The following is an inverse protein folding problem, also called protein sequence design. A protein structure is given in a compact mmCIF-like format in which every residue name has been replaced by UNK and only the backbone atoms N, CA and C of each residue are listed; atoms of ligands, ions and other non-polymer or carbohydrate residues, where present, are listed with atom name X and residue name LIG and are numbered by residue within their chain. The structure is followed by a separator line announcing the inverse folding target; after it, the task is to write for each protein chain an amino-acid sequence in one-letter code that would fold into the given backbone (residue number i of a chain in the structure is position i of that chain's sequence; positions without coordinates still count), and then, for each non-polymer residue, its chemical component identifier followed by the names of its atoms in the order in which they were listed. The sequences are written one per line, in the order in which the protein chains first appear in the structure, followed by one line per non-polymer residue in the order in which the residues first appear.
data_IF_237189264054
#
_entry.id   IF_237189264054
#
_cell.length_a   1.000
_cell.length_b   1.000
_cell.length_c   1.000
_cell.angle_alpha   90.00
_cell.angle_beta   90.00
_cell.angle_gamma   90.00
#
_symmetry.space_group_name_H-M   'P 1'
#
loop_
_entity.id
_entity.type
_entity.pdbx_description
1 polymer ?
#
# COMPACT_ATOMS: atom_id res chain seq x y z
N UNK A 1 26.23 -5.35 24.92
CA UNK A 1 25.01 -5.03 25.47
C UNK A 1 24.04 -5.48 23.92
N UNK A 2 23.15 -6.40 24.64
CA UNK A 2 22.42 -6.65 23.01
C UNK A 2 20.88 -5.51 23.14
N UNK A 3 20.37 -5.07 21.86
CA UNK A 3 19.41 -4.93 21.91
C UNK A 3 18.55 -5.81 20.45
N UNK A 4 17.23 -5.40 21.33
CA UNK A 4 16.37 -6.76 20.97
C UNK A 4 14.87 -5.33 19.60
N UNK A 5 15.25 -6.16 18.18
CA UNK A 5 14.36 -5.16 17.56
C UNK A 5 13.04 -5.92 17.25
N UNK A 6 11.97 -5.33 17.17
CA UNK A 6 10.74 -6.08 16.37
C UNK A 6 10.95 -5.76 14.99
N UNK A 7 11.04 -7.28 14.19
CA UNK A 7 10.32 -7.16 12.68
C UNK A 7 8.84 -7.38 12.56
N UNK A 8 8.56 -6.06 11.87
CA UNK A 8 6.94 -6.45 11.15
C UNK A 8 6.85 -6.89 9.91
N UNK A 9 6.99 -7.99 9.54
CA UNK A 9 7.08 -8.48 8.30
C UNK A 9 5.49 -8.78 7.52
N UNK A 10 5.46 -7.40 7.26
CA UNK A 10 4.46 -6.98 5.96
C UNK A 10 4.24 -8.32 4.26
N UNK A 11 4.83 -9.19 4.94
CA UNK A 11 5.33 -10.16 3.56
C UNK A 11 4.31 -11.32 3.51
N UNK A 12 4.22 -11.73 5.15
CA UNK A 12 3.43 -13.21 6.04
C UNK A 12 2.57 -12.75 7.06
N UNK A 13 2.62 -11.01 6.83
CA UNK A 13 1.88 -10.39 8.30
C UNK A 13 2.10 -11.22 9.41
N UNK A 14 2.91 -11.03 10.22
CA UNK A 14 3.68 -11.23 11.15
C UNK A 14 4.84 -10.31 11.99
N UNK A 15 4.93 -10.98 13.26
CA UNK A 15 5.76 -9.99 13.89
C UNK A 15 7.10 -10.99 14.45
N UNK A 16 8.46 -10.45 14.09
CA UNK A 16 9.30 -11.63 14.68
C UNK A 16 10.35 -10.75 15.75
N UNK A 17 10.51 -11.21 16.44
CA UNK A 17 11.58 -10.30 17.86
C UNK A 17 13.05 -10.78 17.49
N UNK A 18 13.38 -10.37 16.68
CA UNK A 18 15.60 -10.09 16.83
C UNK A 18 15.57 -9.72 17.39
N UNK A 19 17.43 -10.68 18.07
CA UNK A 19 18.18 -9.79 19.26
C UNK A 19 19.71 -9.82 18.15
N UNK A 20 20.20 -8.18 18.46
CA UNK A 20 21.18 -8.14 17.92
C UNK A 20 22.52 -7.62 18.80
N UNK A 21 23.59 -7.84 18.79
CA UNK A 21 24.70 -7.15 19.51
C UNK A 21 24.91 -5.77 19.38
N UNK A 22 25.16 -4.93 19.66
CA UNK A 22 24.71 -3.34 20.16
C UNK A 22 25.18 -2.58 19.01
N UNK A 23 26.73 -3.22 18.16
CA UNK A 23 27.05 -2.84 17.12
C UNK A 23 26.98 -3.39 15.69
N UNK A 24 26.32 -4.14 15.72
CA UNK A 24 25.55 -4.77 14.79
C UNK A 24 25.08 -3.78 13.30
N UNK A 25 25.64 -4.02 12.05
CA UNK A 25 25.45 -3.64 10.60
C UNK A 25 24.00 -3.61 10.21
N UNK A 26 23.59 -3.49 9.69
CA UNK A 26 22.48 -3.39 8.30
C UNK A 26 22.42 -4.73 7.76
N UNK A 27 23.95 -5.07 7.18
CA UNK A 27 23.93 -6.75 6.84
C UNK A 27 23.41 -7.52 8.03
N UNK A 28 24.14 -7.42 9.42
CA UNK A 28 23.52 -8.16 10.22
C UNK A 28 22.35 -8.72 10.36
N UNK A 29 21.43 -7.51 10.33
CA UNK A 29 20.21 -7.73 10.36
C UNK A 29 19.40 -8.02 8.75
N UNK A 30 19.68 -8.36 8.25
CA UNK A 30 19.54 -8.58 7.04
C UNK A 30 19.80 -10.57 6.91
N UNK A 31 20.65 -10.61 6.83
CA UNK A 31 20.86 -11.79 7.59
C UNK A 31 20.06 -12.77 8.79
N UNK A 32 19.43 -12.28 9.69
CA UNK A 32 18.98 -12.65 10.70
C UNK A 32 17.90 -12.60 10.00
N UNK A 33 16.90 -11.46 9.25
CA UNK A 33 15.78 -11.68 8.91
C UNK A 33 15.73 -13.02 7.71
N UNK A 34 16.61 -13.09 6.76
CA UNK A 34 16.79 -14.37 5.75
C UNK A 34 16.02 -15.65 6.88
N UNK A 35 16.74 -15.48 7.74
CA UNK A 35 16.89 -17.09 8.50
C UNK A 35 15.79 -17.22 9.04
N UNK A 36 15.00 -16.15 9.72
CA UNK A 36 13.95 -15.68 10.72
C UNK A 36 12.48 -16.29 9.61
N UNK A 37 12.89 -15.24 8.70
CA UNK A 37 11.38 -14.89 7.90
C UNK A 37 11.88 -16.05 6.83
N UNK A 38 12.71 -16.14 6.16
CA UNK A 38 13.10 -17.12 5.11
C UNK A 38 12.49 -15.67 3.70
N UNK A 39 12.99 -14.78 4.01
CA UNK A 39 13.40 -13.66 2.79
C UNK A 39 14.24 -13.54 2.11
N UNK A 40 15.13 -14.05 1.18
CA UNK A 40 16.21 -13.48 0.54
C UNK A 40 17.17 -11.89 0.51
N UNK A 41 18.11 -11.96 0.69
CA UNK A 41 18.93 -10.49 1.14
C UNK A 41 18.32 -9.39 0.10
N UNK A 42 18.32 -9.91 -1.69
CA UNK A 42 17.97 -9.35 -2.52
C UNK A 42 16.95 -8.84 -2.51
N UNK A 43 15.71 -9.27 -2.11
CA UNK A 43 13.87 -9.21 -1.65
C UNK A 43 13.84 -8.32 -0.68
N UNK A 44 14.43 -7.94 0.33
CA UNK A 44 14.22 -7.08 1.51
C UNK A 44 14.19 -5.98 1.50
N UNK A 45 13.53 -5.28 1.52
CA UNK A 45 13.23 -3.86 1.32
C UNK A 45 13.19 -3.43 3.27
N UNK A 46 13.89 -3.13 3.89
CA UNK A 46 13.72 -2.25 5.22
C UNK A 46 13.67 -1.02 5.18
N UNK A 47 12.81 -1.08 6.11
CA UNK A 47 12.15 0.94 6.54
C UNK A 47 12.18 0.84 8.21
N UNK A 48 13.11 1.84 8.25
CA UNK A 48 13.00 2.31 9.71
C UNK A 48 12.49 4.13 10.01
N UNK A 49 12.20 4.17 10.38
CA UNK A 49 11.31 5.68 10.77
C UNK A 49 10.73 6.33 9.57
N UNK A 50 10.27 5.78 8.34
CA UNK A 50 10.08 6.36 7.27
C UNK A 50 11.20 6.00 6.39
N UNK A 51 12.67 5.90 6.50
CA UNK A 51 13.97 6.25 5.71
C UNK A 51 13.96 4.63 5.36
N UNK A 52 14.26 4.13 4.12
CA UNK A 52 14.87 3.27 3.64
C UNK A 52 16.43 2.83 3.61
N UNK A 53 16.63 1.61 4.64
CA UNK A 53 17.89 1.03 4.64
C UNK A 53 18.67 0.54 3.63
N UNK A 54 19.28 1.64 2.61
CA UNK A 54 20.01 1.26 1.56
C UNK A 54 21.24 0.92 1.64
N UNK A 55 21.99 1.42 3.32
CA UNK A 55 23.39 1.28 3.54
C UNK A 55 23.67 0.34 4.12
N UNK A 56 24.26 -1.18 3.98
CA UNK A 56 24.21 -2.07 4.53
C UNK A 56 25.75 -2.22 5.91
N UNK A 57 26.37 -1.04 5.53
CA UNK A 57 28.10 -0.91 6.33
C UNK A 57 27.32 0.17 7.02
N UNK A 58 26.20 0.74 7.15
CA UNK A 58 25.41 1.55 8.38
C UNK A 58 25.38 0.80 9.42
N UNK A 59 25.65 0.92 10.90
CA UNK A 59 25.43 0.49 12.32
C UNK A 59 23.91 0.81 12.52
N UNK A 60 23.26 0.10 12.80
CA UNK A 60 21.88 0.57 13.58
C UNK A 60 21.62 1.36 14.77
N UNK A 61 22.99 1.57 15.20
CA UNK A 61 23.01 2.53 16.50
C UNK A 61 23.26 4.12 15.66
N UNK A 62 24.42 3.99 14.56
CA UNK A 62 24.20 5.59 14.00
C UNK A 62 22.90 5.90 13.19
N UNK A 63 22.05 4.67 13.03
CA UNK A 63 20.77 5.34 12.06
C UNK A 63 19.34 5.61 13.25
N UNK A 64 19.79 5.42 14.23
CA UNK A 64 19.16 6.23 16.25
C UNK A 64 17.89 4.65 16.46
N UNK A 65 18.38 3.72 15.65
CA UNK A 65 17.74 2.45 16.28
C UNK A 65 18.33 2.38 17.78
N UNK A 66 17.29 1.82 18.66
CA UNK A 66 16.98 1.54 20.12
C UNK A 66 16.29 0.46 20.24
N UNK A 67 16.49 -0.43 21.84
CA UNK A 67 15.81 -1.75 21.93
C UNK A 67 14.35 -1.33 22.17
N UNK A 68 13.77 -2.74 21.57
CA UNK A 68 12.26 -2.53 21.35
C UNK A 68 11.74 -1.38 20.12
N UNK A 69 12.49 -0.84 19.43
CA UNK A 69 12.34 -0.56 18.12
C UNK A 69 12.02 -1.28 17.01
N UNK A 70 10.86 -0.48 15.72
CA UNK A 70 10.05 -1.88 14.73
C UNK A 70 10.77 -1.66 13.59
N UNK A 71 11.21 -2.44 12.71
CA UNK A 71 11.54 -2.32 11.39
C UNK A 71 10.26 -2.85 10.35
N UNK A 72 10.14 -2.30 9.15
CA UNK A 72 9.20 -2.92 8.67
C UNK A 72 9.86 -3.46 7.63
N UNK A 73 9.86 -4.65 7.06
CA UNK A 73 10.06 -5.75 6.10
C UNK A 73 9.01 -5.81 4.89
N UNK A 74 9.50 -5.15 3.90
CA UNK A 74 8.44 -5.34 2.66
C UNK A 74 9.63 -5.88 1.47
N UNK A 75 8.94 -6.83 1.09
CA UNK A 75 9.25 -7.53 -0.22
C UNK A 75 9.80 -6.28 -1.76
N UNK A 76 11.01 -6.31 -1.98
CA UNK A 76 11.52 -5.62 -2.93
C UNK A 76 10.74 -5.64 -4.46
N UNK A 77 9.79 -4.75 -4.93
CA UNK A 77 8.77 -5.03 -6.12
C UNK A 77 9.93 -5.22 -7.01
N UNK A 78 10.82 -5.65 -7.50
CA UNK A 78 11.15 -5.87 -8.87
C UNK A 78 10.47 -4.95 -9.82
N UNK A 79 10.51 -3.88 -10.34
CA UNK A 79 9.95 -2.85 -11.19
C UNK A 79 9.87 -3.77 -12.33
N UNK A 80 8.42 -4.06 -12.84
CA UNK A 80 8.42 -4.37 -14.50
C UNK A 80 9.02 -3.69 -15.38
N UNK A 81 9.95 -4.38 -16.12
CA UNK A 81 10.56 -3.73 -16.67
C UNK A 81 9.40 -2.83 -18.04
N UNK A 82 9.71 -1.75 -18.10
CA UNK A 82 9.19 -0.82 -18.93
C UNK A 82 8.86 -1.46 -20.28
N UNK A 83 7.31 -2.06 -20.70
CA UNK A 83 7.00 -2.91 -21.99
C UNK A 83 7.10 -1.79 -22.75
N UNK A 84 8.09 -1.63 -23.41
CA UNK A 84 8.41 -1.08 -25.05
C UNK A 84 7.66 -2.24 -26.05
N UNK A 85 6.61 -1.60 -26.50
CA UNK A 85 6.41 -2.00 -27.76
C UNK A 85 6.12 -3.20 -28.49
N UNK A 86 5.13 -3.31 -28.61
CA UNK A 86 4.72 -5.12 -29.51
C UNK A 86 3.42 -4.74 -29.94
N UNK A 87 3.22 -3.81 -31.17
CA UNK A 87 2.36 -3.48 -32.87
C UNK A 87 2.24 -4.78 -33.05
N UNK A 88 1.02 -5.30 -33.21
CA UNK A 88 0.35 -6.84 -33.89
C UNK A 88 -1.43 -7.21 -33.36
N UNK A 89 -1.52 -6.80 -33.96
CA UNK A 89 -3.22 -7.65 -34.56
C UNK A 89 -2.98 -7.98 -35.38
N UNK A 90 -3.73 -9.80 -35.76
CA UNK A 90 -5.22 -9.52 -35.98
C UNK A 90 -5.89 -10.70 -35.68
N UNK A 91 -7.16 -10.46 -35.28
CA UNK A 91 -8.46 -11.09 -35.51
C UNK A 91 -8.55 -12.78 -35.07
N UNK A 92 -8.99 -13.28 -34.21
CA UNK A 92 -9.64 -14.33 -34.81
C UNK A 92 -11.00 -14.87 -33.49
N UNK A 93 -12.09 -14.90 -33.73
CA UNK A 93 -13.23 -15.97 -32.88
C UNK A 93 -13.19 -16.28 -31.83
N UNK A 94 -13.77 -15.98 -30.53
CA UNK A 94 -14.99 -17.09 -29.99
C UNK A 94 -14.53 -17.55 -28.88
N UNK A 95 -15.72 -17.17 -27.39
CA UNK A 95 -16.01 -18.26 -26.74
C UNK A 95 -15.50 -18.04 -25.25
N UNK A 96 -16.18 -17.17 -24.35
CA UNK A 96 -17.17 -17.85 -22.88
C UNK A 96 -16.23 -17.44 -21.99
N UNK A 97 -16.54 -16.45 -20.81
CA UNK A 97 -16.06 -16.60 -19.60
C UNK A 97 -16.65 -15.73 -18.75
N UNK A 98 -17.78 -15.41 -18.11
CA UNK A 98 -18.80 -15.01 -16.89
C UNK A 98 -18.72 -13.61 -16.61
N UNK A 99 -20.05 -12.55 -16.63
CA UNK A 99 -20.20 -11.25 -16.44
C UNK A 99 -19.56 -10.12 -15.57
N UNK A 100 -19.36 -9.29 -16.15
CA UNK A 100 -19.00 -8.10 -14.59
C UNK A 100 -20.13 -7.78 -14.90
N UNK A 101 -20.10 -7.43 -13.29
CA UNK A 101 -21.36 -6.14 -13.00
C UNK A 101 -21.75 -4.84 -13.91
N UNK A 102 -22.88 -4.98 -14.14
CA UNK A 102 -23.32 -4.18 -15.11
C UNK A 102 -23.35 -2.54 -14.47
N UNK A 103 -22.86 -1.85 -15.51
CA UNK A 103 -22.42 -0.60 -15.33
C UNK A 103 -23.74 0.02 -14.45
N UNK A 104 -23.35 0.85 -13.63
CA UNK A 104 -24.47 1.89 -12.79
C UNK A 104 -25.49 2.35 -14.08
N UNK A 105 -26.19 3.11 -14.21
CA UNK A 105 -26.43 4.04 -15.64
C UNK A 105 -26.10 5.12 -15.58
N UNK A 106 -25.26 5.32 -16.76
CA UNK A 106 -24.64 6.75 -16.65
C UNK A 106 -25.52 7.61 -15.96
N UNK A 107 -25.13 8.82 -15.30
CA UNK A 107 -25.67 9.94 -15.46
C UNK A 107 -25.75 10.63 -16.68
N UNK A 108 -27.25 11.45 -16.70
CA UNK A 108 -27.46 12.49 -17.53
C UNK A 108 -26.53 13.17 -17.60
N UNK A 109 -26.21 13.30 -19.40
CA UNK A 109 -25.10 14.10 -19.59
C UNK A 109 -25.41 15.95 -19.01
N UNK A 110 -26.64 15.91 -18.95
CA UNK A 110 -26.93 17.25 -18.74
C UNK A 110 -26.34 17.64 -17.21
N UNK A 111 -26.79 17.11 -15.93
CA UNK A 111 -26.17 17.20 -14.79
C UNK A 111 -24.62 17.55 -14.73
N UNK A 112 -24.18 16.85 -15.45
CA UNK A 112 -22.63 17.03 -15.52
C UNK A 112 -22.03 18.38 -15.93
N UNK A 113 -22.58 18.24 -16.78
CA UNK A 113 -22.30 19.57 -17.60
C UNK A 113 -22.60 21.10 -16.45
N UNK A 114 -23.61 21.11 -15.98
CA UNK A 114 -23.89 22.48 -15.00
C UNK A 114 -23.27 22.10 -13.67
N UNK A 115 -22.62 21.07 -12.95
CA UNK A 115 -22.16 21.00 -12.06
C UNK A 115 -20.69 21.84 -12.25
N UNK A 116 -19.84 21.83 -13.36
CA UNK A 116 -18.57 22.11 -13.33
C UNK A 116 -17.97 23.77 -13.39
N UNK A 117 -19.29 24.65 -12.79
CA UNK A 117 -18.95 25.65 -12.07
C UNK A 117 -18.49 26.35 -10.67
N UNK A 118 -17.73 25.20 -10.61
CA UNK A 118 -17.27 25.54 -9.20
C UNK A 118 -16.03 24.66 -8.45
N UNK A 119 -15.22 25.28 -8.34
CA UNK A 119 -13.56 25.46 -7.80
C UNK A 119 -12.76 23.74 -8.22
N UNK A 120 -11.26 23.62 -7.89
CA UNK A 120 -10.77 25.08 -7.74
C UNK A 120 -9.04 24.96 -8.64
N UNK A 121 -8.28 25.36 -8.75
CA UNK A 121 -6.71 25.00 -9.24
C UNK A 121 -5.95 24.51 -8.62
N UNK A 122 -5.51 23.14 -9.63
CA UNK A 122 -4.27 23.21 -8.73
C UNK A 122 -4.05 21.38 -9.44
N UNK A 123 -3.15 21.33 -10.41
CA UNK A 123 -2.45 20.09 -11.35
C UNK A 123 -2.30 20.11 -12.47
N UNK A 124 -1.09 19.85 -12.51
CA UNK A 124 0.00 20.42 -13.58
C UNK A 124 0.04 19.29 -14.68
N UNK A 125 -0.08 20.05 -15.83
CA UNK A 125 -0.07 18.77 -17.37
C UNK A 125 -0.21 19.86 -18.23
N UNK A 126 0.43 20.28 -19.14
CA UNK A 126 0.32 21.39 -20.25
C UNK A 126 -0.05 21.01 -21.31
N UNK A 127 -1.32 20.36 -21.93
CA UNK A 127 -2.20 20.60 -22.26
C UNK A 127 -3.29 21.34 -22.87
N UNK A 128 -3.64 22.07 -24.17
CA UNK A 128 -4.39 22.51 -24.48
C UNK A 128 -6.09 22.89 -23.66
N UNK A 129 -7.10 23.62 -23.27
CA UNK A 129 -7.59 23.20 -22.09
C UNK A 129 -8.74 22.79 -23.23
N UNK A 130 -9.32 21.56 -23.16
CA UNK A 130 -10.60 20.89 -23.87
C UNK A 130 -11.75 21.50 -24.48
N UNK A 131 -11.57 23.14 -23.71
CA UNK A 131 -12.72 24.04 -24.34
C UNK A 131 -12.19 25.19 -25.34
N UNK A 132 -10.78 24.67 -26.44
CA UNK A 132 -10.73 25.74 -27.15
C UNK A 132 -9.87 24.29 -28.43
N UNK A 133 -10.41 23.04 -28.13
CA UNK A 133 -10.11 21.99 -29.42
C UNK A 133 -11.39 21.99 -29.85
N UNK A 134 -11.08 21.34 -31.37
CA UNK A 134 -12.10 21.14 -31.73
C UNK A 134 -12.97 19.70 -31.66
N UNK A 135 -14.47 19.78 -31.60
CA UNK A 135 -14.88 18.34 -30.78
C UNK A 135 -15.13 17.27 -31.97
N UNK A 136 -14.19 17.34 -32.84
CA UNK A 136 -14.56 16.23 -34.04
C UNK A 136 -12.94 15.96 -34.23
N UNK A 137 -12.15 16.56 -33.56
CA UNK A 137 -10.66 16.04 -34.05
C UNK A 137 -10.19 14.75 -32.85
N UNK A 138 -9.33 13.81 -33.65
CA UNK A 138 -8.71 12.74 -32.87
C UNK A 138 -8.41 12.91 -31.60
N UNK A 139 -7.00 14.23 -31.28
CA UNK A 139 -7.15 14.71 -30.21
C UNK A 139 -7.66 15.22 -29.23
N UNK A 140 -8.99 15.47 -29.02
CA UNK A 140 -10.39 15.87 -28.45
C UNK A 140 -10.63 14.74 -28.26
N UNK A 141 -10.69 13.54 -28.88
CA UNK A 141 -11.24 11.71 -28.34
C UNK A 141 -10.80 11.28 -27.67
N UNK A 142 -9.12 11.26 -27.73
CA UNK A 142 -7.90 11.17 -27.18
C UNK A 142 -7.81 11.86 -25.99
N UNK A 143 -8.33 13.25 -25.74
CA UNK A 143 -8.28 13.70 -24.06
C UNK A 143 -9.73 13.17 -23.49
N UNK A 144 -10.19 13.39 -24.31
CA UNK A 144 -11.87 12.63 -23.66
C UNK A 144 -11.85 11.29 -23.52
N UNK A 145 -11.29 10.25 -23.76
CA UNK A 145 -10.90 9.06 -23.21
C UNK A 145 -9.86 8.97 -21.87
N UNK A 146 -9.25 9.93 -22.13
CA UNK A 146 -7.86 10.12 -21.06
C UNK A 146 -8.82 10.21 -20.07
N UNK A 147 -9.42 11.35 -20.11
CA UNK A 147 -10.38 12.05 -18.60
C UNK A 147 -11.49 11.06 -17.79
N UNK A 148 -11.90 10.34 -19.21
CA UNK A 148 -12.47 9.23 -18.66
C UNK A 148 -12.35 8.23 -17.78
N UNK A 149 -10.67 7.85 -18.60
CA UNK A 149 -9.82 6.81 -18.00
C UNK A 149 -9.86 7.15 -16.63
N UNK A 150 -9.48 8.84 -16.26
CA UNK A 150 -8.57 9.11 -15.53
C UNK A 150 -10.28 9.05 -13.95
N UNK A 151 -10.97 9.80 -14.33
CA UNK A 151 -12.26 9.62 -13.88
C UNK A 151 -12.84 8.46 -12.91
N UNK A 152 -12.64 7.33 -13.81
CA UNK A 152 -12.72 5.77 -13.56
C UNK A 152 -11.99 5.15 -12.23
N UNK A 153 -10.69 5.61 -12.40
CA UNK A 153 -9.44 5.29 -11.58
C UNK A 153 -10.01 6.03 -10.32
N UNK A 154 -10.10 7.08 -10.61
CA UNK A 154 -10.31 8.15 -9.18
C UNK A 154 -11.37 7.89 -8.48
N UNK A 155 -13.07 7.06 -8.77
CA UNK A 155 -14.13 6.44 -8.71
C UNK A 155 -13.52 5.33 -7.98
N UNK A 156 -12.94 4.29 -8.56
CA UNK A 156 -12.46 3.00 -8.75
C UNK A 156 -11.72 3.39 -7.33
N UNK A 157 -10.91 4.12 -6.79
CA UNK A 157 -9.87 4.31 -6.42
C UNK A 157 -10.66 4.69 -4.48
N UNK A 158 -11.43 5.95 -4.78
CA UNK A 158 -12.44 6.24 -3.87
C UNK A 158 -13.11 5.32 -2.94
N UNK A 159 -14.00 4.19 -4.39
CA UNK A 159 -14.94 3.82 -3.22
C UNK A 159 -13.89 2.38 -2.92
N UNK A 160 -12.84 1.92 -3.12
CA UNK A 160 -12.06 1.05 -2.83
C UNK A 160 -11.16 1.47 -1.16
N UNK A 161 -11.19 3.06 -1.01
CA UNK A 161 -10.69 3.28 -0.37
C UNK A 161 -11.74 3.72 0.93
N UNK A 162 -13.03 3.82 0.55
CA UNK A 162 -14.50 4.32 1.52
C UNK A 162 -14.66 2.55 1.99
N UNK A 163 -14.54 1.45 1.27
CA UNK A 163 -15.29 0.00 1.70
C UNK A 163 -14.05 -0.69 1.61
N UNK A 164 -13.17 -0.76 0.87
CA UNK A 164 -11.97 -1.89 0.94
C UNK A 164 -10.78 -1.33 1.50
N UNK A 165 -10.41 -0.09 2.99
CA UNK A 165 -9.26 0.60 3.30
C UNK A 165 -7.64 -0.50 3.78
N UNK A 166 -8.58 -1.70 3.61
CA UNK A 166 -7.11 -3.39 3.91
C UNK A 166 -6.29 -3.09 2.45
N UNK A 167 -7.26 -3.02 1.47
CA UNK A 167 -6.48 -3.06 0.54
C UNK A 167 -5.21 -1.49 0.10
N UNK A 168 -5.42 -1.01 0.75
CA UNK A 168 -4.19 0.13 0.87
C UNK A 168 -3.64 0.38 1.73
N UNK A 169 -3.83 -0.32 2.97
CA UNK A 169 -3.36 0.24 4.55
C UNK A 169 -2.84 -0.98 5.11
N UNK A 170 -1.65 -1.78 5.45
CA UNK A 170 -1.52 -2.76 6.48
C UNK A 170 -2.02 -2.76 7.44
N UNK A 171 -2.84 -2.98 7.71
CA UNK A 171 -3.57 -3.28 9.42
C UNK A 171 -2.66 -4.36 10.49
N UNK A 172 -1.97 -3.33 11.33
CA UNK A 172 -1.23 -4.57 12.22
C UNK A 172 -2.14 -4.52 13.68
N UNK A 173 -2.06 -6.32 13.19
CA UNK A 173 -2.71 -6.51 15.20
C UNK A 173 -1.66 -6.45 16.35
N UNK A 174 -2.25 -5.52 17.04
CA UNK A 174 -1.70 -5.09 18.07
C UNK A 174 -2.01 -6.25 19.44
N UNK A 175 -1.43 -6.86 19.79
CA UNK A 175 -1.27 -7.83 21.57
C UNK A 175 -0.39 -7.24 22.56
N UNK A 176 -1.10 -7.26 23.72
CA UNK A 176 -0.47 -6.83 24.98
C UNK A 176 -0.19 -7.74 25.85
N UNK A 177 0.55 -8.08 27.02
CA UNK A 177 0.34 -9.22 27.70
C UNK A 177 -0.01 -8.26 28.69
N UNK A 178 -1.06 -8.52 29.59
CA UNK A 178 -1.71 -7.65 30.92
C UNK A 178 -2.13 -8.75 31.66
N UNK A 179 -2.25 -8.07 33.08
CA UNK A 179 -2.47 -8.71 34.58
C UNK A 179 -3.78 -8.31 34.81
N UNK A 180 -4.87 -9.38 34.63
CA UNK A 180 -6.68 -8.89 35.39
C UNK A 180 -6.41 -9.55 36.81
N UNK A 181 -6.44 -9.21 37.86
CA UNK A 181 -6.97 -10.06 38.61
C UNK A 181 -6.12 -10.71 39.45
N UNK A 182 -4.35 -10.53 39.04
CA UNK A 182 -3.72 -11.60 38.76
C UNK A 182 -3.22 -12.59 38.16
N UNK A 183 -4.02 -12.82 36.84
CA UNK A 183 -3.95 -13.95 36.08
C UNK A 183 -3.40 -13.08 34.95
N UNK A 184 -2.66 -13.89 34.21
CA UNK A 184 -2.14 -13.19 32.65
C UNK A 184 -2.82 -13.44 31.79
N UNK A 185 -2.56 -12.45 30.56
CA UNK A 185 -3.91 -12.90 29.43
C UNK A 185 -2.81 -11.72 28.67
N UNK A 186 -3.49 -12.53 27.48
CA UNK A 186 -2.80 -11.65 26.32
C UNK A 186 -4.33 -10.60 25.69
N UNK A 187 -4.46 -9.86 25.75
CA UNK A 187 -5.04 -8.28 25.47
C UNK A 187 -4.71 -7.98 23.82
N UNK A 188 -5.89 -8.44 23.85
CA UNK A 188 -6.43 -7.98 21.49
C UNK A 188 -6.39 -6.05 21.94
N UNK A 189 -5.89 -5.07 21.13
CA UNK A 189 -6.00 -3.53 20.94
C UNK A 189 -6.48 -3.65 19.91
N UNK A 190 -8.17 -3.11 19.39
CA UNK A 190 -8.39 -3.03 18.09
C UNK A 190 -8.93 -1.52 19.14
N UNK A 191 -8.22 -0.34 17.76
CA UNK A 191 -8.41 0.86 17.69
C UNK A 191 -9.62 1.57 17.20
N UNK A 192 -10.45 0.72 16.58
CA UNK A 192 -11.80 0.91 15.91
C UNK A 192 -12.73 0.24 16.77
N UNK A 193 -12.50 -0.38 18.13
CA UNK A 193 -13.67 -0.57 18.92
C UNK A 193 -13.88 0.49 19.96
N UNK A 194 -15.62 0.81 20.38
CA UNK A 194 -15.95 2.20 20.86
C UNK A 194 -15.97 1.55 22.50
N UNK A 195 -15.60 0.65 22.43
CA UNK A 195 -15.81 -0.06 24.01
C UNK A 195 -15.10 -1.27 24.58
N UNK A 196 -14.48 -1.43 25.33
CA UNK A 196 -13.68 -2.45 25.73
C UNK A 196 -14.55 -3.81 26.16
N UNK A 197 -14.51 -4.92 25.57
CA UNK A 197 -15.34 -6.32 25.83
C UNK A 197 -14.30 -7.21 26.60
N UNK A 198 -14.87 -8.30 27.40
CA UNK A 198 -14.13 -9.07 28.18
C UNK A 198 -15.04 -10.08 28.50
N UNK A 199 -14.66 -11.22 28.63
CA UNK A 199 -15.56 -12.57 28.39
C UNK A 199 -16.10 -13.21 29.86
N UNK A 200 -17.17 -12.91 30.68
CA UNK A 200 -16.79 -13.10 32.44
C UNK A 200 -16.54 -14.32 32.85
N UNK A 201 -15.54 -15.10 32.16
CA UNK A 201 -14.79 -15.85 32.50
C UNK A 201 -13.32 -15.58 32.43
N UNK A 202 -13.17 -14.81 33.65
CA UNK A 202 -11.56 -14.45 33.85
C UNK A 202 -11.25 -14.68 35.58
#
# INVERSE_FOLDING_TARGET
TEMKLTIDDSIHDKFHSLELEDDAAVEDLKVLIEVQCGVQVDEQTLVFQGSYLQEDSSKLKHLGMRNNDIVQLQKAVARPPPSYGGMGMPVGGGGMGAPAPAPAPAPNFLDQMMGSLGGAPGGMGGGPPMATMDPLSAEYQKALEERIQQNNIDENYKHASEFNPELFVHTTMLYIECKINGNELQAFVDSGAQSTIMSHQC
#
